data_IF_014203105782
#
_entry.id   IF_014203105782
#
_cell.length_a   1.000
_cell.length_b   1.000
_cell.length_c   1.000
_cell.angle_alpha   90.00
_cell.angle_beta   90.00
_cell.angle_gamma   90.00
#
_symmetry.space_group_name_H-M   'P 1'
#
loop_
_entity.id
_entity.type
_entity.pdbx_description
1 polymer ?
#
# COMPACT_ATOMS: atom_id res chain seq x y z
N UNK A 1 4.31 -5.49 -37.34
CA UNK A 1 5.95 -4.18 -37.02
C UNK A 1 7.19 -4.56 -37.27
N UNK A 2 8.42 -3.93 -37.42
CA UNK A 2 9.49 -4.59 -37.55
C UNK A 2 9.85 -5.26 -36.32
N UNK A 3 10.44 -6.45 -36.73
CA UNK A 3 11.43 -7.17 -34.93
C UNK A 3 11.98 -6.64 -34.61
N UNK A 4 12.25 -6.12 -33.48
CA UNK A 4 13.04 -5.33 -32.97
C UNK A 4 14.16 -6.06 -31.32
N UNK A 5 14.76 -6.85 -31.28
CA UNK A 5 14.62 -7.79 -30.17
C UNK A 5 15.83 -6.68 -29.23
N UNK A 6 16.03 -5.68 -29.66
CA UNK A 6 17.06 -4.52 -28.42
C UNK A 6 15.26 -3.71 -28.10
N UNK A 7 14.63 -3.37 -28.43
CA UNK A 7 13.19 -2.63 -28.58
C UNK A 7 12.29 -3.41 -27.44
N UNK A 8 12.52 -4.96 -27.69
CA UNK A 8 11.56 -6.41 -26.62
C UNK A 8 12.67 -6.14 -25.19
N UNK A 9 13.81 -6.48 -25.34
CA UNK A 9 14.43 -6.71 -23.88
C UNK A 9 14.27 -4.96 -23.22
N UNK A 10 14.72 -4.34 -23.81
CA UNK A 10 14.95 -2.61 -22.92
C UNK A 10 13.38 -2.73 -22.41
N UNK A 11 12.09 -2.66 -23.19
CA UNK A 11 10.83 -2.51 -22.94
C UNK A 11 10.35 -3.79 -21.87
N UNK A 12 11.30 -4.42 -22.17
CA UNK A 12 10.42 -5.79 -20.99
C UNK A 12 11.43 -5.52 -20.07
N UNK A 13 12.74 -5.36 -20.11
CA UNK A 13 13.55 -5.00 -18.45
C UNK A 13 12.94 -3.67 -17.86
N UNK A 14 12.07 -3.10 -18.38
CA UNK A 14 11.80 -1.73 -17.86
C UNK A 14 10.43 -2.15 -17.14
N UNK A 15 9.82 -2.80 -17.85
CA UNK A 15 8.58 -3.28 -17.17
C UNK A 15 8.33 -4.19 -15.68
N UNK A 16 9.85 -5.30 -16.19
CA UNK A 16 10.27 -6.37 -14.89
C UNK A 16 10.42 -5.24 -13.82
N UNK A 17 11.40 -4.53 -14.09
CA UNK A 17 12.39 -3.46 -12.98
C UNK A 17 10.83 -2.57 -12.43
N UNK A 18 10.20 -2.14 -12.86
CA UNK A 18 9.10 -1.45 -12.49
C UNK A 18 8.18 -2.66 -11.49
N UNK A 19 7.83 -3.57 -12.17
CA UNK A 19 7.02 -4.62 -11.40
C UNK A 19 7.85 -5.03 -10.08
N UNK A 20 9.21 -5.38 -10.14
CA UNK A 20 9.77 -5.93 -8.93
C UNK A 20 9.51 -4.61 -7.52
N UNK A 21 9.38 -3.45 -7.58
CA UNK A 21 9.61 -2.22 -7.17
C UNK A 21 7.92 -1.66 -6.95
N UNK A 22 6.91 -1.87 -7.56
CA UNK A 22 6.20 -1.47 -7.44
C UNK A 22 5.44 -0.90 -5.97
N UNK A 23 5.45 -2.12 -5.22
CA UNK A 23 4.82 -2.28 -3.61
C UNK A 23 5.92 -1.24 -2.82
N UNK A 24 6.58 -0.60 -3.12
CA UNK A 24 7.96 0.10 -2.14
C UNK A 24 7.82 1.43 -1.91
N UNK A 25 6.73 2.12 -2.79
CA UNK A 25 5.46 3.37 -2.49
C UNK A 25 4.66 3.00 -1.71
N UNK A 26 3.90 1.92 -1.89
CA UNK A 26 3.11 1.79 -0.66
C UNK A 26 3.23 1.24 0.68
N UNK A 27 4.58 0.30 0.47
CA UNK A 27 5.52 0.09 2.01
C UNK A 27 5.56 1.74 2.85
N UNK A 28 6.50 2.54 1.88
CA UNK A 28 6.73 4.13 2.49
C UNK A 28 5.76 4.69 2.86
N UNK A 29 4.49 4.85 1.89
CA UNK A 29 3.51 5.59 2.50
C UNK A 29 3.08 4.94 3.93
N UNK A 30 2.22 3.44 3.97
CA UNK A 30 1.86 2.85 5.19
C UNK A 30 2.69 3.02 6.14
N UNK A 31 4.33 3.12 5.69
CA UNK A 31 4.97 2.98 7.24
C UNK A 31 5.05 5.03 7.61
N UNK A 32 4.76 5.74 6.68
CA UNK A 32 4.51 6.95 7.32
C UNK A 32 3.31 7.40 8.15
N UNK A 33 2.29 7.16 7.17
CA UNK A 33 1.44 7.44 7.47
C UNK A 33 0.29 6.11 9.20
N UNK A 34 1.72 5.22 9.31
CA UNK A 34 0.55 4.51 10.41
C UNK A 34 -0.46 3.86 10.25
N UNK A 35 -0.62 3.82 8.89
CA UNK A 35 -2.19 3.53 8.74
C UNK A 35 -2.41 2.73 7.17
N UNK A 36 -3.15 1.59 7.36
CA UNK A 36 -3.17 0.64 6.08
C UNK A 36 -4.49 0.72 5.71
N UNK A 37 -5.80 1.71 6.40
CA UNK A 37 -6.91 1.91 6.08
C UNK A 37 -7.37 1.85 4.67
N UNK A 38 -8.05 1.06 3.95
CA UNK A 38 -8.69 0.54 2.13
C UNK A 38 -7.36 -0.43 1.75
N UNK A 39 -6.09 -0.71 2.46
CA UNK A 39 -5.43 -1.59 1.51
C UNK A 39 -5.45 -2.87 2.30
N UNK A 40 -5.98 -3.80 0.60
CA UNK A 40 -6.38 -4.78 1.57
C UNK A 40 -5.28 -6.08 1.86
N UNK A 41 -5.42 -6.74 2.63
CA UNK A 41 -4.53 -7.47 3.39
C UNK A 41 -4.72 -9.16 1.98
N UNK A 42 -5.93 -9.20 1.51
CA UNK A 42 -5.91 -10.18 1.32
C UNK A 42 -5.95 -10.30 -0.57
N UNK A 43 -5.57 -9.50 -0.78
CA UNK A 43 -4.90 -8.58 -2.08
C UNK A 43 -3.31 -9.13 -2.07
N UNK A 44 -2.49 -8.94 -1.00
CA UNK A 44 -1.21 -9.35 -1.15
C UNK A 44 -1.18 -10.90 -0.54
N UNK A 45 -2.21 -11.24 -0.07
CA UNK A 45 -1.57 -12.90 0.31
C UNK A 45 -2.51 -13.65 -1.06
N UNK A 46 -3.11 -13.49 -1.60
CA UNK A 46 -3.06 -13.81 -3.20
C UNK A 46 -1.89 -13.34 -3.99
N UNK A 47 -1.55 -12.36 -4.02
CA UNK A 47 -0.37 -12.09 -5.05
C UNK A 47 1.10 -12.65 -4.40
N UNK A 48 0.64 -13.00 -3.07
CA UNK A 48 2.14 -14.28 -2.52
C UNK A 48 1.68 -15.63 -3.05
N UNK A 49 0.36 -15.91 -3.09
CA UNK A 49 0.17 -16.95 -3.49
C UNK A 49 0.13 -17.51 -5.08
N UNK A 50 0.39 -16.49 -5.91
CA UNK A 50 0.62 -16.30 -7.07
C UNK A 50 1.79 -15.93 -7.90
N UNK A 51 2.59 -15.68 -6.78
CA UNK A 51 3.93 -15.87 -7.13
C UNK A 51 5.03 -17.02 -6.72
N UNK A 52 4.16 -17.61 -6.10
CA UNK A 52 4.78 -19.27 -5.94
C UNK A 52 4.54 -20.05 -7.00
N UNK A 53 3.49 -20.54 -8.16
CA UNK A 53 3.66 -21.07 -9.14
C UNK A 53 3.97 -20.02 -10.47
N UNK A 54 4.40 -18.64 -10.24
CA UNK A 54 4.91 -17.97 -11.33
C UNK A 54 6.25 -18.22 -10.70
N UNK A 55 6.85 -17.99 -10.10
CA UNK A 55 8.59 -18.39 -9.50
C UNK A 55 8.94 -19.58 -9.79
N UNK A 56 7.99 -20.41 -9.40
CA UNK A 56 8.42 -22.18 -10.30
C UNK A 56 8.74 -21.66 -11.75
N UNK A 57 7.57 -21.62 -12.31
CA UNK A 57 7.32 -21.51 -13.76
C UNK A 57 8.68 -21.07 -14.41
N UNK A 58 9.15 -19.85 -13.80
CA UNK A 58 10.23 -19.01 -14.29
C UNK A 58 11.64 -19.68 -13.74
N UNK A 59 11.70 -20.40 -12.88
CA UNK A 59 13.26 -21.05 -12.72
C UNK A 59 13.06 -22.50 -13.36
N UNK A 60 12.03 -23.10 -13.50
CA UNK A 60 12.02 -24.26 -13.68
C UNK A 60 12.65 -24.38 -15.24
N UNK A 61 12.10 -23.18 -16.30
CA UNK A 61 12.25 -22.92 -17.43
C UNK A 61 13.45 -22.23 -18.00
N UNK A 62 13.94 -21.34 -17.01
CA UNK A 62 15.47 -21.04 -16.90
C UNK A 62 15.23 -19.94 -17.69
N UNK A 63 14.38 -19.08 -17.88
CA UNK A 63 14.39 -18.00 -18.31
C UNK A 63 15.44 -17.06 -18.41
N UNK A 64 15.27 -15.77 -17.63
CA UNK A 64 16.46 -15.12 -17.23
C UNK A 64 16.66 -14.31 -15.56
N UNK A 65 17.90 -14.45 -15.67
CA UNK A 65 17.80 -14.10 -14.18
C UNK A 65 17.02 -12.81 -13.64
N UNK A 66 16.72 -11.62 -14.38
CA UNK A 66 15.57 -10.51 -13.72
C UNK A 66 14.36 -11.15 -14.15
N UNK A 67 13.75 -12.01 -14.96
CA UNK A 67 12.44 -12.51 -14.74
C UNK A 67 12.17 -13.04 -13.16
N UNK A 68 13.27 -14.53 -13.27
CA UNK A 68 13.30 -15.16 -12.18
C UNK A 68 13.48 -14.61 -10.42
N UNK A 69 14.11 -13.87 -10.51
CA UNK A 69 14.24 -12.56 -9.25
C UNK A 69 12.67 -11.66 -8.95
N UNK A 70 12.14 -11.66 -10.24
CA UNK A 70 11.11 -10.49 -9.80
C UNK A 70 10.38 -11.00 -8.77
N UNK A 71 9.50 -12.38 -9.25
CA UNK A 71 8.11 -12.81 -7.93
C UNK A 71 9.10 -12.88 -6.87
N UNK A 72 10.23 -13.22 -6.56
CA UNK A 72 10.73 -13.13 -4.86
C UNK A 72 11.28 -11.98 -4.44
N UNK A 73 11.44 -10.63 -5.18
CA UNK A 73 11.46 -9.45 -5.03
C UNK A 73 9.53 -8.89 -4.68
N UNK A 74 8.94 -9.31 -5.84
CA UNK A 74 7.35 -8.67 -5.34
C UNK A 74 6.79 -9.50 -4.42
N UNK A 75 6.82 -10.84 -4.03
CA UNK A 75 6.47 -11.50 -3.16
C UNK A 75 6.65 -11.09 -1.30
N UNK A 76 8.35 -10.81 -1.70
CA UNK A 76 8.51 -10.36 -0.34
C UNK A 76 8.20 -9.30 -0.01
N UNK A 77 8.24 -7.97 -0.80
CA UNK A 77 6.97 -6.33 -0.63
C UNK A 77 5.70 -6.89 -0.14
N UNK A 78 5.67 -7.75 -0.71
CA UNK A 78 3.84 -8.28 -0.57
C UNK A 78 3.55 -8.42 0.65
N UNK A 79 4.86 -9.59 1.25
CA UNK A 79 4.54 -9.91 2.62
C UNK A 79 4.96 -8.58 3.55
N UNK A 80 6.31 -8.10 3.03
CA UNK A 80 5.83 -6.56 4.28
C UNK A 80 4.82 -5.52 4.29
N UNK A 81 4.12 -4.89 3.02
CA UNK A 81 2.97 -4.17 3.24
C UNK A 81 2.17 -5.34 3.94
N UNK A 82 2.25 -6.71 3.99
CA UNK A 82 0.85 -7.25 4.35
C UNK A 82 1.20 -7.20 5.95
N UNK A 83 2.48 -7.49 6.87
CA UNK A 83 2.64 -7.15 7.97
C UNK A 83 1.90 -6.08 8.30
N UNK A 84 2.55 -5.15 7.31
CA UNK A 84 2.08 -3.56 7.87
C UNK A 84 0.53 -3.53 7.94
N UNK A 85 -0.16 -4.33 7.17
CA UNK A 85 -1.66 -4.39 7.69
C UNK A 85 -2.15 -4.64 9.10
N UNK A 86 -1.43 -6.00 8.98
CA UNK A 86 -1.62 -6.13 10.33
C UNK A 86 -1.20 -5.67 11.67
N UNK A 87 -0.12 -4.67 11.14
CA UNK A 87 0.21 -3.96 12.24
C UNK A 87 -0.61 -2.95 12.66
N UNK A 88 -0.86 -2.03 11.22
CA UNK A 88 -1.59 -0.37 11.40
C UNK A 88 -3.37 -0.85 11.27
N UNK A 89 -3.86 -1.60 10.98
CA UNK A 89 -5.48 -1.71 10.54
C UNK A 89 -5.83 -2.89 11.75
N UNK A 90 -5.01 -3.99 12.13
CA UNK A 90 -5.49 -4.85 13.04
C UNK A 90 -5.20 -4.96 14.49
N UNK A 91 -3.99 -3.53 14.50
CA UNK A 91 -3.09 -3.52 16.24
C UNK A 91 -2.64 -4.59 16.82
N UNK A 92 -2.60 -5.57 15.34
CA UNK A 92 -1.31 -6.72 15.78
C UNK A 92 0.13 -6.38 16.39
N UNK A 93 0.43 -6.98 17.67
CA UNK A 93 1.58 -6.85 17.81
C UNK A 93 2.67 -7.31 17.47
N UNK A 94 4.49 -5.79 17.18
CA UNK A 94 5.15 -6.21 16.03
C UNK A 94 6.03 -7.84 16.61
N UNK A 95 6.01 -8.41 17.21
CA UNK A 95 6.68 -9.58 17.28
C UNK A 95 5.36 -10.43 16.47
N UNK A 96 4.38 -10.63 16.77
CA UNK A 96 3.46 -11.25 15.93
C UNK A 96 3.06 -11.02 14.43
N UNK A 97 3.05 -9.89 13.82
CA UNK A 97 3.38 -9.58 12.66
C UNK A 97 4.53 -10.06 12.14
N UNK A 98 6.34 -9.98 12.62
CA UNK A 98 7.22 -10.63 11.74
C UNK A 98 6.99 -12.04 12.38
N UNK A 99 6.80 -12.42 13.20
CA UNK A 99 6.74 -14.04 13.15
C UNK A 99 5.85 -14.83 11.98
N UNK A 100 4.51 -13.74 11.91
CA UNK A 100 3.70 -14.02 10.80
C UNK A 100 4.42 -13.97 9.11
N UNK A 101 5.05 -12.71 9.40
CA UNK A 101 5.72 -12.52 7.85
C UNK A 101 6.84 -13.53 7.56
N UNK A 102 7.33 -13.85 8.45
CA UNK A 102 8.77 -15.07 8.44
C UNK A 102 7.84 -16.56 7.79
N UNK A 103 6.76 -16.61 8.83
CA UNK A 103 6.15 -17.73 8.60
C UNK A 103 5.59 -17.78 7.21
N UNK A 104 4.64 -17.07 6.85
CA UNK A 104 4.76 -16.68 5.11
C UNK A 104 5.67 -17.31 3.82
N UNK A 105 6.58 -16.27 4.46
CA UNK A 105 7.52 -16.83 3.69
C UNK A 105 8.46 -17.73 3.77
N UNK A 106 8.37 -18.78 4.55
CA UNK A 106 8.96 -19.82 4.45
C UNK A 106 8.36 -20.77 3.78
N UNK A 107 6.68 -20.48 4.08
CA UNK A 107 5.58 -21.70 3.18
C UNK A 107 5.66 -21.42 2.25
N UNK A 108 5.85 -19.80 1.72
CA UNK A 108 5.55 -19.67 0.19
C UNK A 108 6.86 -20.53 -0.74
N UNK A 109 8.59 -19.98 0.16
CA UNK A 109 9.29 -20.32 -0.37
C UNK A 109 9.50 -22.46 -0.26
N UNK A 110 9.28 -22.30 0.78
CA UNK A 110 8.78 -24.25 1.11
C UNK A 110 7.92 -24.64 0.03
N UNK A 111 7.21 -24.17 -0.18
CA UNK A 111 5.97 -24.74 -1.23
C UNK A 111 6.32 -24.17 -2.80
N UNK A 112 7.16 -23.23 -3.06
CA UNK A 112 8.52 -23.16 -4.27
C UNK A 112 9.04 -24.14 -4.34
N UNK A 113 9.88 -24.33 -3.80
CA UNK A 113 11.23 -25.56 -3.94
C UNK A 113 10.15 -26.84 -3.69
N UNK A 114 9.53 -26.98 -3.38
CA UNK A 114 8.34 -28.59 -3.88
C UNK A 114 7.87 -28.28 -5.26
N UNK A 115 7.29 -27.23 -5.69
CA UNK A 115 6.87 -27.29 -6.93
C UNK A 115 7.86 -27.38 -8.43
N UNK A 116 8.97 -26.37 -7.73
CA UNK A 116 10.08 -26.85 -8.67
C UNK A 116 10.86 -28.14 -9.03
N UNK A 117 10.79 -28.82 -7.55
CA UNK A 117 11.31 -30.45 -8.20
C UNK A 117 10.14 -31.19 -9.11
N UNK A 118 8.81 -30.86 -8.57
CA UNK A 118 7.88 -31.74 -9.08
C UNK A 118 7.57 -31.24 -10.27
N UNK A 119 7.78 -30.08 -11.20
CA UNK A 119 7.98 -29.52 -12.26
C UNK A 119 9.01 -29.98 -13.09
N UNK A 120 10.59 -29.92 -12.38
CA UNK A 120 11.79 -30.73 -13.05
C UNK A 120 11.63 -31.76 -13.37
N UNK A 121 11.07 -33.12 -12.13
CA UNK A 121 10.99 -34.25 -12.19
C UNK A 121 9.62 -34.94 -13.41
N UNK A 122 8.95 -34.12 -13.94
CA UNK A 122 8.28 -33.89 -15.30
C UNK A 122 8.30 -33.57 -15.84
N UNK A 123 9.04 -32.57 -16.60
CA UNK A 123 10.02 -32.31 -17.82
C UNK A 123 11.30 -33.68 -17.97
N UNK A 124 11.54 -33.88 -16.68
CA UNK A 124 12.91 -35.16 -16.80
C UNK A 124 12.31 -36.22 -17.66
N UNK A 125 10.99 -36.39 -17.33
CA UNK A 125 10.08 -37.52 -18.11
C UNK A 125 9.33 -36.86 -19.08
N UNK A 126 10.15 -35.80 -20.08
CA UNK A 126 9.70 -35.25 -21.41
C UNK A 126 7.62 -34.75 -20.88
N UNK A 127 7.30 -34.56 -20.20
CA UNK A 127 5.92 -33.62 -19.51
C UNK A 127 6.31 -32.21 -19.07
N UNK A 128 5.91 -31.19 -20.13
CA UNK A 128 5.89 -29.83 -19.70
C UNK A 128 4.82 -29.33 -19.24
N UNK A 129 3.44 -30.56 -18.99
CA UNK A 129 2.22 -29.73 -18.87
C UNK A 129 2.24 -29.28 -17.46
N UNK A 130 2.99 -30.02 -16.24
CA UNK A 130 3.42 -28.78 -15.31
C UNK A 130 3.60 -28.01 -15.10
N UNK A 131 4.56 -27.53 -15.50
CA UNK A 131 5.75 -26.08 -15.88
C UNK A 131 4.63 -25.58 -16.70
N UNK A 132 3.73 -25.31 -17.61
CA UNK A 132 2.96 -24.51 -18.10
C UNK A 132 1.81 -24.28 -16.96
N UNK A 133 1.47 -25.04 -16.41
CA UNK A 133 0.39 -25.07 -15.77
C UNK A 133 0.75 -23.72 -14.57
N UNK A 134 1.90 -24.20 -14.10
CA UNK A 134 2.33 -23.21 -12.88
C UNK A 134 2.27 -21.93 -13.70
N UNK A 135 2.91 -21.69 -14.93
CA UNK A 135 2.41 -20.54 -15.71
C UNK A 135 1.03 -19.41 -15.42
N UNK A 136 0.62 -20.51 -15.77
CA UNK A 136 -1.07 -20.01 -15.88
C UNK A 136 -1.62 -19.89 -14.77
N UNK A 137 -1.43 -20.65 -14.06
CA UNK A 137 -2.17 -20.54 -12.48
C UNK A 137 -1.30 -19.17 -11.62
N UNK A 138 -0.05 -19.00 -12.03
CA UNK A 138 0.61 -17.98 -11.35
C UNK A 138 0.09 -16.16 -12.36
N UNK A 139 -0.01 -16.57 -13.16
CA UNK A 139 -0.73 -15.42 -14.41
C UNK A 139 -2.07 -15.01 -13.54
N UNK A 140 -2.99 -15.82 -13.47
CA UNK A 140 -4.47 -16.02 -12.82
C UNK A 140 -4.77 -15.68 -11.40
N UNK A 141 -3.99 -15.97 -10.78
CA UNK A 141 -3.79 -15.65 -9.61
C UNK A 141 -3.41 -14.04 -9.13
N UNK A 142 -2.29 -13.67 -10.09
CA UNK A 142 -2.22 -12.27 -9.78
C UNK A 142 -3.01 -11.21 -9.96
N UNK A 143 -3.68 -11.51 -11.41
CA UNK A 143 -4.76 -11.31 -11.67
C UNK A 143 -6.46 -10.98 -11.18
N UNK A 144 -6.38 -12.31 -10.47
CA UNK A 144 -7.27 -12.17 -9.23
C UNK A 144 -6.97 -11.38 -8.00
N UNK A 145 -5.80 -11.57 -7.91
CA UNK A 145 -5.41 -10.34 -6.28
C UNK A 145 -6.12 -9.34 -6.72
N UNK A 146 -6.47 -8.71 -7.50
CA UNK A 146 -7.11 -7.21 -7.90
C UNK A 146 -8.51 -7.23 -7.23
N UNK A 147 -8.90 -8.41 -7.35
CA UNK A 147 -10.23 -8.72 -6.88
C UNK A 147 -11.11 -7.63 -5.51
N UNK A 148 -10.27 -8.68 -4.27
CA UNK A 148 -10.53 -8.02 -3.29
C UNK A 148 -10.52 -6.33 -3.19
N UNK A 149 -9.36 -6.02 -3.84
CA UNK A 149 -9.04 -4.37 -3.39
C UNK A 149 -10.66 -3.31 -4.85
N UNK A 150 -10.87 -4.17 -5.78
CA UNK A 150 -12.54 -3.57 -6.45
C UNK A 150 -13.19 -3.86 -5.56
N UNK A 151 -13.80 -4.88 -4.63
CA UNK A 151 -14.66 -5.08 -3.45
C UNK A 151 -14.63 -4.06 -2.92
N UNK A 152 -13.06 -4.03 -2.00
CA UNK A 152 -13.50 -2.71 -1.13
C UNK A 152 -13.73 -1.31 -1.24
N UNK A 153 -13.26 -0.47 -2.75
CA UNK A 153 -13.73 0.00 -3.70
C UNK A 153 -15.32 0.48 -3.93
N UNK A 154 -15.72 -0.65 -4.04
CA UNK A 154 -17.35 -0.88 -4.52
C UNK A 154 -18.00 -0.78 -3.32
N UNK A 155 -17.43 -1.23 -2.02
CA UNK A 155 -18.25 -1.22 -0.25
C UNK A 155 -17.78 0.39 0.03
N UNK A 156 -16.81 0.58 -0.04
CA UNK A 156 -16.61 2.20 0.60
C UNK A 156 -17.04 3.18 -0.69
N UNK A 157 -17.04 2.65 -1.47
CA UNK A 157 -17.70 4.04 -2.28
C UNK A 157 -15.96 4.91 -2.61
N UNK A 158 -14.94 4.92 -2.35
CA UNK A 158 -14.05 5.85 -2.26
C UNK A 158 -13.01 4.69 -2.11
N UNK A 159 -11.94 4.77 -2.95
CA UNK A 159 -10.62 4.48 -3.14
C UNK A 159 -9.61 5.08 -2.07
N UNK A 160 -9.68 4.16 -0.88
CA UNK A 160 -9.28 4.51 0.39
C UNK A 160 -7.38 3.53 0.43
N UNK A 161 -6.51 4.03 1.04
CA UNK A 161 -5.48 3.30 2.04
C UNK A 161 -4.50 3.21 0.58
N UNK A 162 -4.71 3.06 -0.86
CA UNK A 162 -3.86 2.62 -1.82
C UNK A 162 -2.69 4.36 -2.32
N UNK A 163 -1.94 3.96 -2.45
CA UNK A 163 -0.79 4.94 -2.93
C UNK A 163 -0.99 4.62 -4.53
N UNK A 164 -0.69 6.31 -4.64
CA UNK A 164 -1.45 6.16 -6.27
C UNK A 164 -0.01 6.10 -7.27
N UNK A 165 1.49 6.23 -6.32
CA UNK A 165 2.73 5.70 -7.02
C UNK A 165 2.64 4.54 -7.24
N UNK A 166 2.35 3.77 -6.14
CA UNK A 166 2.48 2.40 -6.50
C UNK A 166 1.56 2.01 -7.77
N UNK A 167 0.22 2.56 -7.70
CA UNK A 167 -0.57 2.16 -8.79
C UNK A 167 -0.18 2.79 -9.83
N UNK A 168 0.56 4.11 -10.70
CA UNK A 168 1.56 4.47 -11.70
C UNK A 168 2.38 3.67 -11.76
N UNK A 169 3.28 2.89 -11.12
CA UNK A 169 4.69 2.65 -11.22
C UNK A 169 4.18 0.90 -11.77
N UNK A 170 2.87 0.23 -11.32
CA UNK A 170 2.35 -0.72 -12.04
C UNK A 170 1.85 -1.10 -13.11
N UNK A 171 1.00 0.23 -13.43
CA UNK A 171 0.54 0.45 -14.36
C UNK A 171 1.76 0.59 -15.51
N UNK A 172 2.33 1.44 -15.25
CA UNK A 172 3.37 1.44 -16.07
C UNK A 172 4.26 0.48 -16.38
N UNK A 173 4.73 -0.50 -15.71
CA UNK A 173 5.37 -1.94 -15.30
C UNK A 173 4.39 -3.09 -16.38
N UNK A 174 3.25 -3.20 -16.44
CA UNK A 174 2.15 -3.57 -17.30
C UNK A 174 2.41 -2.76 -18.98
N UNK A 175 2.31 -1.80 -19.20
CA UNK A 175 2.13 -0.54 -20.36
C UNK A 175 3.90 -1.02 -21.31
N UNK A 176 4.91 -1.53 -20.26
CA UNK A 176 6.05 -1.36 -20.93
C UNK A 176 6.10 -2.96 -21.26
N UNK A 177 5.90 -3.63 -20.35
CA UNK A 177 5.54 -4.94 -20.73
C UNK A 177 5.07 -5.72 -22.19
N UNK A 178 3.70 -5.13 -22.24
CA UNK A 178 2.90 -4.96 -23.18
C UNK A 178 3.44 -4.48 -24.54
N UNK A 179 4.09 -3.45 -24.41
CA UNK A 179 4.79 -3.05 -25.62
C UNK A 179 6.01 -3.79 -25.94
N UNK A 180 6.48 -4.21 -25.19
CA UNK A 180 7.50 -5.43 -25.39
C UNK A 180 7.11 -6.47 -26.33
N UNK A 181 6.20 -6.92 -26.29
CA UNK A 181 5.28 -8.41 -26.62
C UNK A 181 5.35 -7.89 -28.03
N UNK A 182 5.35 -6.59 -28.87
CA UNK A 182 5.06 -5.81 -29.93
C UNK A 182 6.12 -6.06 -30.84
N UNK A 183 7.42 -5.83 -30.23
CA UNK A 183 8.60 -6.19 -30.90
C UNK A 183 8.95 -7.18 -30.72
N UNK A 184 8.43 -8.46 -30.40
CA UNK A 184 8.88 -10.13 -29.91
C UNK A 184 8.70 -11.00 -31.88
N UNK A 185 9.39 -11.76 -31.73
CA UNK A 185 9.48 -12.40 -32.95
C UNK A 185 8.31 -12.91 -33.59
N UNK A 186 7.89 -14.19 -32.61
CA UNK A 186 6.34 -14.50 -32.42
C UNK A 186 5.67 -13.79 -31.43
N UNK A 187 4.48 -13.01 -31.90
CA UNK A 187 3.42 -12.67 -30.95
C UNK A 187 2.79 -13.85 -29.84
N UNK A 188 3.05 -13.73 -28.55
CA UNK A 188 2.43 -13.89 -27.53
C UNK A 188 1.24 -13.55 -27.26
N UNK A 189 0.09 -14.33 -27.37
CA UNK A 189 -0.92 -13.83 -26.92
C UNK A 189 -1.86 -14.06 -25.79
N UNK A 190 -0.99 -14.84 -25.14
CA UNK A 190 -1.20 -15.64 -24.00
C UNK A 190 -0.80 -14.20 -22.46
N UNK A 191 0.33 -13.86 -23.06
CA UNK A 191 1.17 -13.12 -22.24
C UNK A 191 0.45 -11.68 -22.44
N UNK A 192 0.07 -11.62 -23.78
CA UNK A 192 -0.06 -10.05 -23.99
C UNK A 192 -1.53 -9.77 -22.91
N UNK A 193 -2.17 -11.08 -23.36
CA UNK A 193 -4.13 -11.00 -22.43
C UNK A 193 -3.60 -10.53 -20.93
N UNK A 194 -2.63 -11.31 -20.93
CA UNK A 194 -2.37 -11.14 -19.16
C UNK A 194 -1.54 -10.16 -18.62
N UNK A 195 -0.95 -9.08 -19.63
CA UNK A 195 -0.64 -7.40 -19.45
C UNK A 195 -1.59 -7.15 -19.62
N UNK A 196 -2.75 -7.06 -20.69
CA UNK A 196 -4.05 -5.88 -20.75
C UNK A 196 -5.23 -6.43 -19.93
N UNK A 197 -5.33 -7.76 -18.70
CA UNK A 197 -5.72 -7.33 -18.18
C UNK A 197 -5.51 -6.64 -16.90
N UNK A 198 -3.93 -6.94 -16.36
CA UNK A 198 -3.67 -6.20 -15.27
C UNK A 198 -3.82 -4.42 -15.46
N UNK A 199 -3.74 -3.97 -17.02
CA UNK A 199 -3.03 -2.86 -17.08
C UNK A 199 -4.71 -1.72 -16.96
N UNK A 200 -5.60 -2.92 -17.55
CA UNK A 200 -7.40 -2.76 -18.09
C UNK A 200 -7.45 -2.26 -16.22
N UNK A 201 -7.39 -3.53 -15.69
CA UNK A 201 -8.35 -3.58 -13.90
C UNK A 201 -7.19 -2.57 -13.35
N UNK A 202 -6.14 -2.12 -13.41
CA UNK A 202 -5.63 -0.70 -12.69
C UNK A 202 -6.08 0.64 -13.49
N UNK A 203 -5.82 0.27 -14.48
CA UNK A 203 -6.91 1.81 -15.22
C UNK A 203 -7.86 2.04 -14.65
N UNK A 204 -8.81 0.51 -14.17
CA UNK A 204 -10.30 0.85 -13.89
C UNK A 204 -10.01 1.27 -12.04
N UNK A 205 -8.83 1.14 -11.19
CA UNK A 205 -8.64 1.53 -9.94
C UNK A 205 -8.52 3.17 -9.83
N UNK A 206 -7.40 3.38 -11.54
CA UNK A 206 -7.36 4.82 -11.08
C UNK A 206 -8.61 6.05 -11.85
N UNK A 207 -9.28 5.22 -12.53
CA UNK A 207 -10.72 6.11 -12.72
C UNK A 207 -11.58 6.11 -11.80
N UNK A 208 -11.50 4.83 -11.00
CA UNK A 208 -12.87 4.63 -9.56
C UNK A 208 -11.92 6.08 -8.16
N UNK A 209 -10.43 6.27 -8.44
CA UNK A 209 -9.82 7.07 -7.92
C UNK A 209 -10.15 8.64 -8.32
N UNK A 210 -10.26 8.71 -9.70
CA UNK A 210 -10.25 10.35 -10.32
C UNK A 210 -12.11 10.17 -9.49
N UNK A 211 -12.95 9.47 -10.04
CA UNK A 211 -14.54 9.75 -9.95
C UNK A 211 -14.83 9.62 -8.78
N UNK A 212 -14.70 9.08 -7.73
CA UNK A 212 -15.04 8.45 -6.57
C UNK A 212 -14.33 9.29 -5.32
N UNK A 213 -12.92 9.28 -5.18
CA UNK A 213 -12.24 10.36 -4.11
C UNK A 213 -12.88 12.12 -4.19
N UNK A 214 -13.05 12.66 -5.11
CA UNK A 214 -13.95 13.91 -5.19
C UNK A 214 -14.68 14.03 -4.47
N UNK A 215 -15.96 13.35 -5.18
CA UNK A 215 -17.41 12.64 -4.58
C UNK A 215 -16.64 12.58 -3.34
N UNK A 216 -16.25 11.75 -2.78
CA UNK A 216 -15.89 11.60 -1.17
C UNK A 216 -15.73 12.90 -0.98
N UNK A 217 -15.14 13.27 -0.67
CA UNK A 217 -14.72 14.73 -0.35
C UNK A 217 -15.29 15.31 -0.50
N UNK A 218 -16.18 16.24 -1.42
CA UNK A 218 -17.31 16.98 -0.91
C UNK A 218 -18.47 16.81 -0.55
N UNK A 219 -18.75 15.18 -0.55
CA UNK A 219 -19.85 14.93 0.63
C UNK A 219 -19.42 15.17 1.89
N UNK A 220 -18.05 14.62 2.51
CA UNK A 220 -17.64 15.11 3.98
C UNK A 220 -17.75 16.54 3.78
N UNK A 221 -17.59 17.25 2.85
CA UNK A 221 -17.12 18.91 3.44
C UNK A 221 -18.99 19.19 3.34
N UNK A 222 -19.81 19.16 2.85
CA UNK A 222 -21.36 19.14 3.00
C UNK A 222 -21.27 18.68 4.55
N UNK A 223 -21.20 17.40 4.82
CA UNK A 223 -21.70 17.17 6.36
C UNK A 223 -20.97 17.76 7.40
N UNK A 224 -20.04 18.40 6.98
CA UNK A 224 -19.37 19.05 8.19
C UNK A 224 -19.91 20.53 8.31
N UNK A 225 -20.28 20.88 7.11
CA UNK A 225 -21.18 22.27 7.05
C UNK A 225 -22.38 22.21 7.58
N UNK A 226 -22.94 21.00 7.51
CA UNK A 226 -24.13 20.91 8.46
C UNK A 226 -24.05 20.94 9.80
N UNK A 227 -23.06 20.56 9.85
CA UNK A 227 -22.98 19.54 11.64
C UNK A 227 -23.06 21.09 12.03
N UNK A 228 -22.08 21.88 11.23
CA UNK A 228 -21.43 22.97 12.17
C UNK A 228 -22.92 24.06 11.97
N UNK A 229 -23.72 23.76 11.63
CA UNK A 229 -24.60 24.68 11.04
C UNK A 229 -25.89 24.26 12.56
N UNK A 230 -25.97 23.48 12.90
CA UNK A 230 -26.74 22.59 13.31
C UNK A 230 -26.10 22.56 15.03
N UNK A 231 -24.73 22.89 15.26
CA UNK A 231 -24.52 23.48 16.63
C UNK A 231 -24.48 24.75 16.76
N UNK A 232 -24.50 25.80 15.95
CA UNK A 232 -24.93 26.90 16.12
C UNK A 232 -25.83 27.75 16.36
N UNK A 233 -27.33 26.67 15.93
CA UNK A 233 -28.64 26.78 16.02
C UNK A 233 -28.80 25.95 17.39
N UNK A 234 -28.41 25.36 18.11
CA UNK A 234 -29.11 24.55 19.33
C UNK A 234 -27.86 25.94 20.70
N UNK A 235 -27.01 26.73 20.10
CA UNK A 235 -26.54 27.44 21.05
C UNK A 235 -27.61 28.51 21.56
N UNK A 236 -28.38 28.74 20.29
CA UNK A 236 -29.37 29.93 19.63
C UNK A 236 -30.65 29.78 20.39
N UNK A 237 -30.98 28.53 21.21
CA UNK A 237 -32.40 28.03 21.48
C UNK A 237 -32.38 29.18 22.69
N UNK A 238 -33.65 29.91 22.69
CA UNK A 238 -33.86 30.99 24.24
C UNK A 238 -33.96 29.72 24.98
N UNK A 239 -33.47 29.83 26.65
CA UNK A 239 -34.07 29.43 27.83
C UNK A 239 -35.39 29.77 28.03
N UNK A 240 -36.57 29.19 27.46
CA UNK A 240 -37.85 29.59 27.77
C UNK A 240 -38.59 28.93 28.02
N UNK A 241 -38.01 28.17 29.07
CA UNK A 241 -39.34 27.42 30.15
C UNK A 241 -38.52 26.99 31.77
N UNK A 242 -39.13 27.58 32.25
CA UNK A 242 -39.43 27.42 34.10
C UNK A 242 -38.65 28.19 34.81
N UNK A 243 -39.50 29.41 34.68
CA UNK A 243 -40.22 30.48 36.02
C UNK A 243 -41.72 30.37 36.65
N UNK A 244 -41.82 29.18 37.39
CA UNK A 244 -42.50 28.93 38.06
C UNK A 244 -42.43 27.78 39.11
N UNK A 245 -41.22 27.75 40.44
CA UNK A 245 -42.16 27.87 41.70
C UNK A 245 -41.05 27.99 43.11
N UNK A 246 -41.42 29.20 43.91
CA UNK A 246 -41.11 29.48 45.02
C UNK A 246 -41.88 27.76 45.93
N UNK A 247 -41.08 27.52 46.43
CA UNK A 247 -41.11 27.07 48.25
C UNK A 247 -39.89 25.81 48.39
N UNK A 248 -39.16 26.19 49.88
CA UNK A 248 -38.98 25.74 51.00
C UNK A 248 -37.54 25.27 50.94
N UNK A 249 -36.74 25.35 51.86
CA UNK A 249 -35.86 24.91 52.33
C UNK A 249 -34.40 24.78 51.85
N UNK A 250 -33.26 24.87 52.09
CA UNK A 250 -32.54 24.93 53.65
C UNK A 250 -31.25 24.98 53.28
N UNK A 251 -30.33 25.79 54.85
CA UNK A 251 -29.03 25.63 54.75
C UNK A 251 -27.74 24.89 54.00
N UNK A 252 -26.97 25.28 53.90
CA UNK A 252 -25.68 25.04 54.36
C UNK A 252 -24.77 25.10 53.45
N UNK A 253 -23.74 26.51 53.94
CA UNK A 253 -22.22 26.49 53.87
C UNK A 253 -21.46 26.23 52.51
N UNK A 254 -20.94 27.36 52.04
CA UNK A 254 -19.41 28.25 51.78
C UNK A 254 -18.08 27.22 51.42
N UNK A 255 -18.22 27.05 50.05
CA UNK A 255 -16.30 27.10 49.77
C UNK A 255 -15.92 27.77 48.34
N UNK A 256 -15.31 28.93 48.31
CA UNK A 256 -14.88 29.95 47.37
C UNK A 256 -13.27 28.87 46.43
N UNK A 257 -13.30 28.71 45.12
CA UNK A 257 -12.31 29.15 44.39
C UNK A 257 -12.26 28.97 43.25
N UNK A 258 -12.61 29.85 42.34
CA UNK A 258 -11.15 30.07 41.29
C UNK A 258 -12.12 30.25 40.03
N UNK A 259 -12.24 31.63 39.56
CA UNK A 259 -12.10 31.60 37.85
C UNK A 259 -10.92 31.33 37.06
N UNK A 260 -10.51 30.56 35.95
CA UNK A 260 -9.38 31.27 35.17
C UNK A 260 -9.91 30.91 33.81
N UNK A 261 -10.56 31.34 32.52
CA UNK A 261 -10.10 31.38 31.36
C UNK A 261 -9.42 29.97 30.87
N UNK A 262 -9.85 29.43 29.84
CA UNK A 262 -9.76 28.11 28.65
C UNK A 262 -9.33 29.08 27.59
N UNK A 263 -8.17 29.04 26.88
CA UNK A 263 -7.51 30.02 25.45
C UNK A 263 -8.20 28.98 24.30
N UNK A 264 -8.67 29.41 23.34
CA UNK A 264 -8.68 28.37 21.92
C UNK A 264 -8.00 27.36 21.72
N UNK A 265 -8.17 26.53 21.47
CA UNK A 265 -6.89 25.41 21.48
C UNK A 265 -7.88 25.23 19.91
N UNK A 266 -7.00 25.31 18.94
CA UNK A 266 -7.44 25.41 17.75
C UNK A 266 -6.96 23.83 17.29
N UNK A 267 -7.64 23.35 16.57
CA UNK A 267 -7.04 21.48 16.12
C UNK A 267 -5.76 20.94 15.63
N UNK A 268 -5.73 19.85 15.81
CA UNK A 268 -4.08 19.35 15.26
C UNK A 268 -4.34 19.52 13.94
N UNK A 269 -5.17 19.21 13.33
CA UNK A 269 -5.21 18.65 11.87
C UNK A 269 -4.52 19.91 10.44
N UNK A 270 -4.51 21.11 11.61
CA UNK A 270 -4.39 21.58 10.25
C UNK A 270 -2.61 22.61 10.27
N UNK A 271 -1.75 21.39 11.26
CA UNK A 271 -0.33 21.58 10.81
C UNK A 271 0.61 21.32 9.97
N UNK A 272 0.23 20.19 9.01
CA UNK A 272 0.69 19.53 8.11
C UNK A 272 0.18 19.48 6.67
N UNK A 273 0.14 21.03 6.24
CA UNK A 273 0.15 20.95 4.48
C UNK A 273 0.68 21.95 3.80
N UNK A 274 1.74 22.71 4.92
CA UNK A 274 2.88 23.64 3.86
C UNK A 274 4.48 22.63 3.74
N UNK A 275 4.66 22.38 2.61
CA UNK A 275 5.68 22.00 2.07
C UNK A 275 6.77 23.11 2.57
N UNK A 276 7.33 22.80 4.20
CA UNK A 276 8.81 23.56 4.16
C UNK A 276 10.35 23.00 3.61
N UNK A 277 10.75 23.25 2.50
CA UNK A 277 12.15 23.22 1.54
C UNK A 277 12.67 23.62 2.99
N UNK A 278 13.67 22.88 3.48
CA UNK A 278 15.25 23.22 4.45
C UNK A 278 16.11 22.86 3.51
N UNK A 279 16.78 23.59 2.78
CA UNK A 279 18.29 24.20 1.95
C UNK A 279 19.43 24.36 3.16
N UNK A 280 20.52 23.68 3.24
CA UNK A 280 21.27 24.24 3.89
C UNK A 280 22.14 25.14 4.71
N UNK A 281 22.58 25.18 6.03
CA UNK A 281 23.41 26.65 6.48
C UNK A 281 24.43 25.51 7.25
N UNK A 282 25.13 25.79 6.00
CA UNK A 282 26.46 25.96 7.39
C UNK A 282 26.67 27.06 8.03
N UNK A 283 27.25 26.86 9.46
CA UNK A 283 28.19 27.55 10.42
C UNK A 283 28.31 26.97 11.63
N UNK A 284 29.34 27.03 11.98
CA UNK A 284 30.08 26.36 12.77
C UNK A 284 30.09 27.80 14.04
N UNK A 285 30.19 27.94 15.28
CA UNK A 285 32.17 27.75 16.16
C UNK A 285 32.53 26.52 17.25
N UNK A 286 33.59 26.23 16.95
CA UNK A 286 34.95 25.43 17.47
C UNK A 286 34.57 25.77 19.07
N UNK A 287 34.26 24.98 19.75
CA UNK A 287 34.30 24.30 21.52
C UNK A 287 35.79 24.07 21.94
N UNK A 288 36.49 25.03 21.66
CA UNK A 288 37.98 25.24 22.40
C UNK A 288 38.16 25.16 23.84
N UNK A 289 37.55 24.02 24.69
CA UNK A 289 37.67 24.01 26.17
C UNK A 289 37.62 22.68 26.74
N UNK A 290 38.56 21.65 26.45
CA UNK A 290 39.34 20.92 27.16
C UNK A 290 40.22 19.72 26.64
N UNK A 291 41.84 20.51 26.61
CA UNK A 291 42.90 19.86 26.38
C UNK A 291 43.73 20.27 27.48
N UNK A 292 43.46 18.94 28.69
CA UNK A 292 44.91 18.78 29.64
C UNK A 292 45.41 17.99 29.61
N UNK A 293 46.60 17.65 29.15
CA UNK A 293 47.42 16.81 29.07
C UNK A 293 47.73 15.72 30.18
N UNK A 294 47.51 14.26 29.98
CA UNK A 294 48.67 13.64 31.17
C UNK A 294 49.25 12.96 30.08
N UNK A 295 50.91 12.91 30.16
CA UNK A 295 51.41 12.33 29.38
C UNK A 295 51.89 10.86 30.51
N UNK A 296 51.89 9.78 29.17
CA UNK A 296 52.46 8.94 30.24
C UNK A 296 53.97 8.30 31.01
N UNK A 297 54.23 8.25 32.24
CA UNK A 297 55.66 7.26 32.66
C UNK A 297 55.61 6.08 32.94
#
# INVERSE_FOLDING_TARGET
>A
MPKNAVAENVLGTIGTVLWSFQLVPQIIKSYRAKDTDGLSAWLLLIWVAGSIPQGTYLVVQNINIPLIIQPQLFSTFAIIAMAQCWRYSHGVSTRQCTLGALATGLIAGGCEVAFYFLCKLGENRGTSAGTKTMGIVGAVLIVLGLVPQFYEIWRYREVKGISLLFLAIDCSGGVFSLLSLVFKESFDGIAAANYIGIVVLELGIFACYLVLNPKAARKKQLEQELNATETDSDDLAPTAASATNTAAQGDHDLEQAHQTSASETTPEWSRHTTFDEKSPTMSSPIDTRRMRLDTPA
#
